data_IF_210274794840
#
_entry.id   IF_210274794840
#
_cell.length_a   1.000
_cell.length_b   1.000
_cell.length_c   1.000
_cell.angle_alpha   90.00
_cell.angle_beta   90.00
_cell.angle_gamma   90.00
#
_symmetry.space_group_name_H-M   'P 1'
#
loop_
_entity.id
_entity.type
_entity.pdbx_description
1 polymer ?
#
# COMPACT_ATOMS: atom_id res chain seq x y z
N UNK A 1 -41.33 32.19 -15.84
CA UNK A 1 -40.22 31.23 -15.87
C UNK A 1 -39.22 30.86 -15.04
N UNK A 2 -39.86 29.67 -13.99
CA UNK A 2 -39.20 29.54 -12.77
C UNK A 2 -37.63 28.59 -13.14
N UNK A 3 -36.70 28.78 -13.11
CA UNK A 3 -35.76 27.98 -12.64
C UNK A 3 -35.11 27.36 -11.73
N UNK A 4 -36.09 26.15 -11.16
CA UNK A 4 -36.14 25.62 -9.98
C UNK A 4 -35.95 24.22 -10.25
N UNK A 5 -35.45 23.54 -11.56
CA UNK A 5 -35.19 22.48 -11.41
C UNK A 5 -33.39 22.05 -11.73
N UNK A 6 -32.59 22.53 -11.08
CA UNK A 6 -31.47 21.72 -11.47
C UNK A 6 -31.31 20.50 -10.09
N UNK A 7 -31.23 19.23 -10.85
CA UNK A 7 -30.88 18.21 -10.01
C UNK A 7 -29.98 18.10 -8.76
N UNK A 8 -30.19 16.97 -7.65
CA UNK A 8 -29.30 17.25 -6.88
C UNK A 8 -28.19 15.68 -7.10
N UNK A 9 -27.16 15.99 -7.83
CA UNK A 9 -26.62 15.08 -7.98
C UNK A 9 -25.44 14.95 -7.18
N UNK A 10 -25.67 14.01 -6.08
CA UNK A 10 -25.00 12.94 -4.97
C UNK A 10 -23.19 12.80 -5.28
N UNK A 11 -22.42 13.59 -4.64
CA UNK A 11 -21.19 13.05 -4.25
C UNK A 11 -20.52 13.28 -3.28
N UNK A 12 -21.07 13.21 -2.25
CA UNK A 12 -20.68 13.35 -0.57
C UNK A 12 -19.29 13.52 -0.40
N UNK A 13 -18.28 14.37 0.22
CA UNK A 13 -17.35 14.50 0.39
C UNK A 13 -17.62 13.65 1.42
N UNK A 14 -16.00 13.19 2.01
CA UNK A 14 -15.92 12.31 3.61
C UNK A 14 -14.88 12.66 3.79
N UNK A 15 -14.96 13.31 4.33
CA UNK A 15 -13.54 13.47 5.06
C UNK A 15 -13.90 13.21 6.39
N UNK A 16 -13.29 12.87 7.06
CA UNK A 16 -13.01 12.69 8.84
C UNK A 16 -13.22 11.06 9.05
N UNK A 17 -12.30 10.25 9.13
CA UNK A 17 -12.00 9.41 10.59
C UNK A 17 -9.88 9.34 10.89
N UNK A 18 -10.08 10.44 11.65
CA UNK A 18 -8.70 9.73 11.63
C UNK A 18 -7.36 9.97 11.57
N UNK A 19 -6.59 11.23 11.91
CA UNK A 19 -5.08 11.24 12.60
C UNK A 19 -4.25 11.38 10.85
N UNK A 20 -3.79 12.28 10.77
CA UNK A 20 -2.18 12.76 10.14
C UNK A 20 -1.94 12.86 8.85
N UNK A 21 -2.60 12.19 7.95
CA UNK A 21 -2.12 11.41 6.71
C UNK A 21 -3.30 12.17 5.51
N UNK A 22 -4.45 12.70 5.88
CA UNK A 22 -5.03 12.93 4.41
C UNK A 22 -5.17 14.46 3.99
N UNK A 23 -4.35 15.00 4.78
CA UNK A 23 -4.27 17.00 5.00
C UNK A 23 -2.90 16.77 3.33
N UNK A 24 -1.57 16.01 3.54
CA UNK A 24 -0.96 15.86 2.49
C UNK A 24 -0.89 15.92 0.97
N UNK A 25 -2.00 14.49 1.03
CA UNK A 25 -2.35 14.62 -0.48
C UNK A 25 -3.83 15.05 -0.84
N UNK A 26 -3.92 16.27 -0.44
CA UNK A 26 -4.91 17.27 -1.36
C UNK A 26 -4.35 19.13 -1.94
N UNK A 27 -2.92 18.88 -1.81
CA UNK A 27 -2.16 20.17 -2.19
C UNK A 27 -1.46 19.93 -3.28
N UNK A 28 -1.80 18.61 -4.03
CA UNK A 28 -1.21 17.77 -5.80
C UNK A 28 -2.19 17.00 -6.01
N UNK A 29 -3.22 17.07 -7.16
CA UNK A 29 -4.17 16.47 -7.55
C UNK A 29 -3.95 14.99 -8.03
N UNK A 30 -2.86 13.97 -7.67
CA UNK A 30 -2.60 12.78 -7.46
C UNK A 30 -3.11 11.85 -6.35
N UNK A 31 -4.58 12.11 -6.41
CA UNK A 31 -5.26 10.76 -5.50
C UNK A 31 -4.63 9.17 -5.80
N UNK A 32 -3.94 8.59 -4.87
CA UNK A 32 -3.31 7.27 -5.11
C UNK A 32 -4.39 6.40 -5.71
N UNK A 33 -4.41 5.28 -6.40
CA UNK A 33 -5.21 4.51 -7.04
C UNK A 33 -5.22 3.15 -7.05
N UNK A 34 -6.73 2.58 -6.51
CA UNK A 34 -6.84 1.49 -6.05
C UNK A 34 -6.54 0.61 -7.02
N UNK A 35 -6.40 -1.00 -6.92
CA UNK A 35 -6.43 -2.23 -8.19
C UNK A 35 -7.54 -1.80 -8.77
N UNK A 36 -8.73 -1.46 -8.27
CA UNK A 36 -10.01 -1.69 -8.55
C UNK A 36 -9.94 -0.18 -10.00
N UNK A 37 -9.73 0.69 -10.33
CA UNK A 37 -8.86 1.27 -11.32
C UNK A 37 -8.16 1.00 -12.27
N UNK A 38 -7.72 0.19 -11.85
CA UNK A 38 -6.88 -0.44 -12.43
C UNK A 38 -7.11 -2.02 -13.61
N UNK A 39 -7.47 -1.83 -15.04
CA UNK A 39 -8.39 -2.07 -16.39
C UNK A 39 -7.81 -3.95 -15.93
N UNK A 40 -5.99 -3.99 -15.68
CA UNK A 40 -5.92 -5.72 -15.60
C UNK A 40 -6.05 -6.13 -14.51
N UNK A 41 -6.70 -5.30 -13.45
CA UNK A 41 -7.07 -6.11 -12.05
C UNK A 41 -8.58 -6.18 -12.11
N UNK A 42 -8.84 -5.33 -12.69
CA UNK A 42 -10.52 -5.12 -12.76
C UNK A 42 -11.48 -5.62 -13.60
N UNK A 43 -11.00 -6.17 -14.66
CA UNK A 43 -11.17 -7.12 -15.69
C UNK A 43 -11.50 -8.84 -15.85
N UNK A 44 -12.04 -9.57 -16.55
CA UNK A 44 -12.44 -10.69 -16.74
C UNK A 44 -11.97 -12.21 -15.92
N UNK A 45 -10.76 -11.52 -15.28
CA UNK A 45 -10.27 -13.00 -14.48
C UNK A 45 -10.66 -13.26 -13.28
N UNK A 46 -10.17 -14.44 -12.37
CA UNK A 46 -10.86 -15.45 -11.85
C UNK A 46 -10.93 -14.01 -10.52
N UNK A 47 -12.26 -13.73 -10.40
CA UNK A 47 -12.84 -12.79 -9.30
C UNK A 47 -12.54 -13.35 -8.01
N UNK A 48 -12.28 -14.62 -7.91
CA UNK A 48 -12.14 -15.21 -6.32
C UNK A 48 -11.14 -15.24 -6.50
N UNK A 49 -9.75 -14.47 -6.65
CA UNK A 49 -8.86 -14.25 -5.84
C UNK A 49 -8.68 -13.04 -5.04
N UNK A 50 -7.72 -13.51 -3.93
CA UNK A 50 -7.74 -12.64 -2.48
C UNK A 50 -7.60 -10.68 -3.10
N UNK A 51 -6.53 -10.56 -4.02
CA UNK A 51 -6.78 -9.53 -4.65
C UNK A 51 -7.26 -8.54 -5.31
N UNK A 52 -8.12 -9.44 -6.45
CA UNK A 52 -9.61 -9.11 -6.88
C UNK A 52 -10.68 -8.82 -5.92
N UNK A 53 -10.79 -9.55 -5.02
CA UNK A 53 -12.06 -9.29 -3.66
C UNK A 53 -11.88 -7.86 -2.96
N UNK A 54 -10.32 -7.41 -3.43
CA UNK A 54 -10.17 -6.01 -2.14
C UNK A 54 -9.59 -5.37 -2.82
N UNK A 55 -9.58 -5.16 -4.06
CA UNK A 55 -9.11 -4.36 -5.17
C UNK A 55 -8.92 -3.44 -5.10
N UNK A 56 -10.56 -2.72 -4.38
CA UNK A 56 -10.78 -1.58 -3.94
C UNK A 56 -9.89 -0.85 -2.71
N UNK A 57 -9.28 -1.41 -1.85
CA UNK A 57 -8.08 -1.18 -0.78
C UNK A 57 -7.07 -1.23 -1.17
N UNK A 58 -6.51 -2.19 -2.27
CA UNK A 58 -4.99 -2.21 -2.51
C UNK A 58 -4.38 -1.21 -3.48
N UNK A 59 -3.61 -0.58 -3.43
CA UNK A 59 -2.45 -0.05 -3.72
C UNK A 59 -2.67 -0.81 -5.73
N UNK A 60 -2.35 0.13 -6.08
CA UNK A 60 -1.96 -0.09 -7.75
C UNK A 60 -0.41 -0.05 -7.63
N UNK A 61 0.33 -1.00 -8.11
CA UNK A 61 1.58 -1.48 -8.35
C UNK A 61 2.14 -0.53 -10.17
N UNK A 62 1.06 -0.75 -10.69
CA UNK A 62 1.49 -0.26 -12.03
C UNK A 62 1.19 1.40 -12.48
N UNK A 63 0.38 1.77 -11.84
CA UNK A 63 -0.58 3.06 -11.96
C UNK A 63 0.80 4.23 -12.15
N UNK A 64 1.36 4.56 -12.73
CA UNK A 64 2.47 5.95 -12.43
C UNK A 64 2.27 6.80 -11.56
N UNK A 65 0.91 7.22 -11.21
CA UNK A 65 0.48 8.24 -10.24
C UNK A 65 0.79 7.56 -9.12
N UNK A 66 0.71 6.70 -8.41
CA UNK A 66 0.84 6.14 -7.41
C UNK A 66 2.46 5.84 -7.03
N UNK A 67 3.55 6.09 -7.56
CA UNK A 67 4.82 6.60 -7.57
C UNK A 67 5.26 7.06 -5.97
N UNK A 68 4.68 7.77 -5.75
CA UNK A 68 4.72 9.08 -4.94
C UNK A 68 4.22 8.31 -3.51
N UNK A 69 3.25 7.73 -3.62
CA UNK A 69 3.17 6.54 -2.20
C UNK A 69 3.80 5.65 -2.09
N UNK A 70 4.40 4.79 -3.19
CA UNK A 70 5.14 4.05 -3.05
C UNK A 70 6.70 4.61 -2.13
N UNK A 71 7.00 5.00 -2.95
CA UNK A 71 8.04 6.35 -2.62
C UNK A 71 7.81 6.44 -0.89
N UNK A 72 6.76 7.24 -0.39
CA UNK A 72 6.59 7.76 0.89
C UNK A 72 6.35 6.39 1.61
N UNK A 73 5.99 5.40 1.45
CA UNK A 73 5.77 4.29 2.33
C UNK A 73 7.15 3.57 2.58
N UNK A 74 7.98 3.25 1.58
CA UNK A 74 9.80 2.87 1.99
C UNK A 74 10.73 4.02 2.54
N UNK A 75 10.17 5.29 2.69
CA UNK A 75 10.48 6.19 3.78
C UNK A 75 10.32 6.50 4.76
N UNK A 76 8.64 6.08 5.27
CA UNK A 76 7.70 6.00 5.93
C UNK A 76 8.10 5.20 7.27
N UNK A 77 8.67 3.74 6.45
CA UNK A 77 9.40 2.34 7.45
C UNK A 77 10.90 2.78 7.65
N UNK A 78 11.41 3.29 6.88
CA UNK A 78 13.20 3.75 6.66
C UNK A 78 13.18 4.93 7.95
N UNK A 79 11.84 5.60 8.69
CA UNK A 79 12.25 5.95 9.90
C UNK A 79 11.97 5.27 10.94
N UNK A 80 11.51 3.76 11.04
CA UNK A 80 10.99 3.11 11.97
C UNK A 80 12.63 2.55 12.87
N UNK A 81 12.21 2.63 14.36
CA UNK A 81 13.39 1.75 14.54
C UNK A 81 12.89 0.80 16.05
N UNK A 82 12.94 -0.72 16.10
CA UNK A 82 13.52 -1.46 14.93
C UNK A 82 12.46 -0.91 13.15
N UNK A 83 13.25 -1.63 12.36
CA UNK A 83 11.87 -1.74 11.11
C UNK A 83 11.28 -2.99 11.09
N UNK A 84 10.28 -3.01 11.77
CA UNK A 84 8.91 -3.97 11.97
C UNK A 84 8.22 -4.74 11.01
N UNK A 85 9.31 -5.47 10.10
CA UNK A 85 9.50 -6.43 9.36
C UNK A 85 9.26 -7.92 9.90
N UNK A 86 8.05 -8.96 9.59
CA UNK A 86 8.41 -10.41 9.88
C UNK A 86 9.26 -10.93 9.28
N UNK A 87 10.02 -11.21 10.13
CA UNK A 87 11.38 -12.38 9.10
C UNK A 87 10.72 -13.21 8.33
N UNK A 88 9.42 -13.55 8.66
CA UNK A 88 8.60 -15.28 7.78
C UNK A 88 7.75 -14.37 6.66
N UNK A 89 8.11 -13.00 7.04
CA UNK A 89 6.98 -12.12 6.30
C UNK A 89 6.56 -12.59 4.62
N UNK A 90 5.75 -11.96 4.21
CA UNK A 90 5.52 -12.19 2.44
C UNK A 90 6.75 -10.88 2.12
N UNK A 91 7.13 -9.83 2.44
CA UNK A 91 8.21 -9.10 1.73
C UNK A 91 9.53 -9.79 2.63
N UNK A 92 9.72 -10.80 3.21
CA UNK A 92 10.71 -11.19 3.42
C UNK A 92 12.16 -10.69 3.14
N UNK A 93 13.24 -11.61 3.28
CA UNK A 93 14.89 -10.87 3.77
C UNK A 93 14.96 -10.25 2.92
N UNK A 94 14.27 -10.17 1.44
CA UNK A 94 15.02 -9.57 0.33
C UNK A 94 14.88 -7.85 0.37
N UNK A 95 13.28 -7.49 0.74
CA UNK A 95 12.94 -6.16 1.00
C UNK A 95 13.23 -5.77 2.38
N UNK A 96 13.40 -6.18 3.32
CA UNK A 96 14.43 -5.80 4.62
C UNK A 96 15.43 -5.60 4.30
N UNK A 97 16.75 -6.15 3.27
CA UNK A 97 17.80 -5.85 2.67
C UNK A 97 18.11 -4.38 2.31
N UNK A 98 17.33 -4.42 1.28
CA UNK A 98 17.12 -3.23 0.47
C UNK A 98 16.94 -1.97 1.01
N UNK A 99 15.49 -1.92 2.18
CA UNK A 99 15.12 -0.73 3.31
C UNK A 99 16.27 -0.29 3.96
N UNK A 100 17.15 -1.82 4.64
CA UNK A 100 18.30 -1.36 5.28
C UNK A 100 19.23 -0.48 4.62
N UNK A 101 19.72 -0.87 3.24
CA UNK A 101 20.90 -1.09 2.58
C UNK A 101 20.27 1.09 2.47
N UNK A 102 18.83 1.35 2.07
CA UNK A 102 18.50 2.93 1.63
C UNK A 102 19.28 3.37 3.39
N UNK A 103 18.65 2.82 4.36
CA UNK A 103 18.98 3.31 6.06
C UNK A 103 20.01 3.83 6.34
N UNK A 104 21.10 2.78 5.62
CA UNK A 104 22.78 2.82 5.86
C UNK A 104 23.30 3.90 4.45
N UNK A 105 22.91 4.14 3.45
CA UNK A 105 23.27 5.02 2.63
C UNK A 105 22.66 6.12 2.96
N UNK A 106 21.50 6.25 3.19
CA UNK A 106 21.14 8.07 3.75
C UNK A 106 21.60 8.29 5.23
N UNK A 107 21.87 7.60 5.83
CA UNK A 107 22.98 8.00 7.12
C UNK A 107 24.60 8.20 7.18
N UNK A 108 24.72 7.51 5.72
CA UNK A 108 26.42 8.15 5.63
C UNK A 108 26.77 9.42 4.93
N UNK A 109 27.35 10.16 5.83
CA UNK A 109 28.00 11.63 5.34
C UNK A 109 28.90 11.23 3.96
N UNK A 110 29.39 10.49 3.61
CA UNK A 110 30.09 10.43 2.56
C UNK A 110 29.19 10.35 0.88
N UNK A 111 27.72 9.78 1.09
CA UNK A 111 27.38 9.53 0.41
C UNK A 111 26.22 10.21 -0.51
N UNK A 112 26.31 10.78 -2.15
CA UNK A 112 25.69 11.10 -2.91
C UNK A 112 24.42 10.87 -2.87
N UNK A 113 23.57 12.08 -3.36
CA UNK A 113 22.16 12.28 -3.46
C UNK A 113 21.54 10.76 -4.87
N UNK A 114 22.73 10.85 -5.59
CA UNK A 114 21.94 9.55 -6.28
C UNK A 114 22.31 8.01 -6.21
N UNK A 115 23.17 7.98 -5.21
CA UNK A 115 23.34 6.60 -4.53
C UNK A 115 21.74 6.65 -3.84
N UNK A 116 21.60 7.45 -3.09
CA UNK A 116 20.38 7.22 -1.80
C UNK A 116 19.56 7.35 -2.91
N UNK A 117 18.60 7.81 -3.76
CA UNK A 117 18.08 7.38 -4.72
C UNK A 117 17.75 6.18 -5.49
N UNK A 118 18.82 5.64 -5.89
CA UNK A 118 19.04 4.45 -6.69
C UNK A 118 18.48 3.56 -5.64
N UNK A 119 19.24 3.42 -4.40
CA UNK A 119 18.88 2.62 -3.08
C UNK A 119 17.22 2.70 -2.69
N UNK A 120 16.71 3.87 -2.22
CA UNK A 120 15.06 4.11 -2.09
C UNK A 120 14.78 3.37 -3.46
N UNK A 121 14.85 3.55 -4.77
CA UNK A 121 13.97 2.82 -5.72
C UNK A 121 14.26 1.49 -6.24
N UNK A 122 15.48 0.99 -5.88
CA UNK A 122 15.61 -0.69 -5.40
C UNK A 122 14.12 -1.16 -3.97
N UNK A 123 14.41 -0.40 -3.38
CA UNK A 123 13.30 -0.68 -2.03
C UNK A 123 12.14 -1.10 -2.67
N UNK A 124 11.60 0.29 -3.17
CA UNK A 124 10.72 0.63 -3.99
C UNK A 124 10.28 0.02 -4.72
N UNK A 125 10.84 -0.65 -5.80
CA UNK A 125 10.85 -1.73 -7.03
C UNK A 125 10.22 -3.48 -6.24
N UNK A 126 11.28 -3.47 -5.11
CA UNK A 126 10.88 -4.38 -4.51
C UNK A 126 9.38 -4.74 -3.72
N UNK A 127 9.76 -3.89 -2.76
CA UNK A 127 8.01 -3.51 -2.21
C UNK A 127 6.79 -3.57 -3.60
N UNK A 128 6.84 -3.37 -4.62
CA UNK A 128 5.71 -2.89 -5.61
C UNK A 128 6.00 -4.37 -6.53
N UNK A 129 7.24 -5.07 -6.18
CA UNK A 129 7.06 -6.70 -6.74
C UNK A 129 6.02 -7.78 -5.85
N UNK A 130 6.60 -7.39 -4.42
CA UNK A 130 6.00 -8.44 -3.49
C UNK A 130 4.52 -8.04 -3.42
N UNK A 131 4.55 -7.15 -3.26
CA UNK A 131 2.74 -6.71 -3.77
C UNK A 131 2.11 -7.35 -4.60
N UNK A 132 2.57 -6.89 -5.96
CA UNK A 132 1.92 -7.75 -7.29
C UNK A 132 2.18 -9.17 -6.62
N UNK A 133 3.04 -9.92 -6.52
CA UNK A 133 3.59 -11.37 -6.19
C UNK A 133 2.15 -11.51 -5.38
N UNK A 134 1.50 -11.00 -4.53
CA UNK A 134 0.46 -11.34 -3.11
C UNK A 134 -0.70 -11.06 -3.88
N UNK A 135 -1.03 -9.61 -5.07
CA UNK A 135 -2.28 -9.59 -5.64
C UNK A 135 -2.66 -10.81 -6.59
N UNK A 136 -1.19 -11.08 -7.12
CA UNK A 136 -1.71 -12.38 -8.32
C UNK A 136 -1.89 -13.39 -7.97
N UNK A 137 -1.32 -13.69 -6.20
CA UNK A 137 -1.91 -15.08 -5.81
C UNK A 137 -3.57 -15.94 -6.00
N UNK A 138 -3.57 -17.20 -5.82
CA UNK A 138 -4.70 -17.77 -6.57
C UNK A 138 -5.51 -17.74 -4.82
N UNK A 139 -4.75 -17.73 -3.74
CA UNK A 139 -5.36 -18.13 -3.01
C UNK A 139 -6.95 -17.44 -2.47
N UNK A 140 -8.09 -17.47 -2.01
CA UNK A 140 -9.52 -16.79 -1.98
C UNK A 140 -10.05 -16.08 -0.63
N UNK A 141 -8.57 -16.56 0.39
CA UNK A 141 -9.14 -15.63 1.19
C UNK A 141 -7.76 -16.12 2.24
N UNK A 142 -7.29 -15.24 3.86
CA UNK A 142 -6.35 -15.26 4.40
C UNK A 142 -6.03 -16.92 5.04
N UNK A 143 -4.62 -17.31 5.27
CA UNK A 143 -4.93 -18.42 5.89
C UNK A 143 -4.51 -18.08 6.99
N UNK A 144 -4.88 -18.57 8.43
CA UNK A 144 -5.31 -18.81 10.04
C UNK A 144 -3.89 -18.59 10.32
N UNK A 145 -2.31 -18.81 10.01
CA UNK A 145 -1.61 -19.17 10.28
C UNK A 145 -0.50 -18.39 10.10
N UNK A 146 -1.16 -17.11 8.91
CA UNK A 146 0.39 -16.24 8.60
C UNK A 146 -0.51 -14.66 9.01
N UNK A 147 -1.34 -14.77 9.89
CA UNK A 147 -1.75 -13.55 10.61
C UNK A 147 -0.43 -12.06 10.31
N UNK A 148 0.57 -12.47 11.43
CA UNK A 148 1.28 -11.72 11.15
C UNK A 148 1.80 -11.13 9.61
N UNK A 149 1.80 -12.07 8.51
CA UNK A 149 2.41 -11.78 7.03
C UNK A 149 1.51 -10.68 6.54
N UNK A 150 0.15 -11.59 6.79
CA UNK A 150 -0.96 -10.66 6.22
C UNK A 150 -1.20 -9.33 6.80
N UNK A 151 -0.97 -8.89 8.04
CA UNK A 151 -0.89 -7.99 8.73
C UNK A 151 0.01 -6.82 8.30
N UNK A 152 1.09 -7.85 7.70
CA UNK A 152 2.46 -6.24 6.66
C UNK A 152 2.23 -6.20 5.52
N UNK A 153 1.63 -7.30 4.75
CA UNK A 153 0.94 -7.26 3.67
C UNK A 153 -0.20 -5.83 3.81
N UNK A 154 -0.86 -5.91 4.50
CA UNK A 154 -2.17 -5.05 4.22
C UNK A 154 -1.57 -3.66 4.83
N UNK A 155 -0.44 -3.35 5.86
CA UNK A 155 0.43 -2.03 6.05
C UNK A 155 0.59 -1.85 4.85
N UNK A 156 1.88 -2.59 4.01
CA UNK A 156 2.33 -2.24 3.27
C UNK A 156 1.62 -2.09 1.81
N UNK A 157 0.95 -2.92 1.42
CA UNK A 157 -0.13 -2.75 0.32
C UNK A 157 -0.97 -1.96 0.29
N UNK A 158 -1.81 -1.73 1.52
CA UNK A 158 -3.42 -0.73 1.18
C UNK A 158 -3.19 0.93 1.18
N UNK A 159 -3.81 0.93 0.63
CA UNK A 159 -4.42 2.63 0.43
C UNK A 159 -4.32 3.09 2.01
N UNK A 160 -5.20 2.37 2.78
CA UNK A 160 -4.95 2.89 3.97
C UNK A 160 -3.90 3.00 5.18
N UNK A 161 -2.98 2.18 4.84
CA UNK A 161 -1.56 2.05 5.43
C UNK A 161 -2.08 1.09 6.38
N UNK A 162 -3.05 0.24 6.55
CA UNK A 162 -3.42 -0.20 7.78
C UNK A 162 -4.31 -1.23 7.14
N UNK A 163 -5.13 -2.77 8.03
CA UNK A 163 -5.80 -3.81 7.89
C UNK A 163 -7.08 -2.92 7.83
N UNK A 164 -7.68 -3.43 7.45
CA UNK A 164 -9.24 -2.88 6.85
C UNK A 164 -9.53 -3.41 8.13
N UNK A 165 -10.59 -2.84 9.03
CA UNK A 165 -11.41 -3.09 10.14
C UNK A 165 -12.30 -4.26 10.24
N UNK A 166 -12.98 -4.35 9.03
CA UNK A 166 -13.57 -5.52 8.67
C UNK A 166 -13.10 -6.84 8.45
N UNK A 167 -11.59 -6.99 8.62
CA UNK A 167 -10.18 -7.85 8.55
C UNK A 167 -9.98 -7.90 10.20
N UNK A 168 -9.83 -6.84 11.07
CA UNK A 168 -8.85 -7.05 12.14
C UNK A 168 -9.71 -8.33 12.92
N UNK A 169 -10.97 -8.10 13.22
CA UNK A 169 -11.52 -9.43 14.23
C UNK A 169 -11.24 -10.97 13.50
N UNK A 170 -10.66 -10.43 12.08
CA UNK A 170 -9.91 -12.15 11.56
C UNK A 170 -8.33 -12.52 12.22
N UNK A 171 -7.72 -11.03 12.67
CA UNK A 171 -6.32 -11.10 13.00
C UNK A 171 -6.28 -11.08 14.55
N UNK A 172 -7.20 -11.26 15.03
CA UNK A 172 -7.92 -10.84 16.79
C UNK A 172 -7.61 -12.08 17.03
N UNK A 173 -8.31 -13.02 16.21
CA UNK A 173 -8.86 -14.54 17.05
C UNK A 173 -7.93 -15.16 16.98
N UNK A 174 -6.94 -15.21 18.05
CA UNK A 174 -6.33 -16.66 18.67
C UNK A 174 -5.11 -15.79 19.33
N UNK A 175 -5.38 -15.50 20.49
CA UNK A 175 -4.19 -15.27 21.97
C UNK A 175 -5.22 -16.67 22.94
#
# INVERSE_FOLDING_TARGET
MDPTKLAVGSGIAVVAVGGGLGAKFAVDARTPSSLKNNGEYSGTGDKSKYGYKNADKLMSTLAVRNNFFWEERVLDLAKQEPINLSTGGFFGTSFNEKITAYKTEKGNSTSNETTIKEKLDEAVKDLKEKCKSKYDDVSTSMTSGDDAKWREFWELCSVSKQVPSNLEDTFSVKA
#
